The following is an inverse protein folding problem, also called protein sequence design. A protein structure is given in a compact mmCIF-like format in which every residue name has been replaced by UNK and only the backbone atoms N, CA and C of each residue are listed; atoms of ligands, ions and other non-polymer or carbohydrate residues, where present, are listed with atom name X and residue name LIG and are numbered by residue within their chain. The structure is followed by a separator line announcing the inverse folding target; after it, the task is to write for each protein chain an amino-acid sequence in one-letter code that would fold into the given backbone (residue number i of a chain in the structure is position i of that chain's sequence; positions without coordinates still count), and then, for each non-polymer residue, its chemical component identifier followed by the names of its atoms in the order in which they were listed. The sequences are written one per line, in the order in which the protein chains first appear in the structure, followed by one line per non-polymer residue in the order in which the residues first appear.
data_IF_441487428362
#
_entry.id   IF_441487428362
#
_cell.length_a   1.000
_cell.length_b   1.000
_cell.length_c   1.000
_cell.angle_alpha   90.00
_cell.angle_beta   90.00
_cell.angle_gamma   90.00
#
_symmetry.space_group_name_H-M   'P 1'
#
loop_
_entity.id
_entity.type
_entity.pdbx_description
1 polymer ?
#
# COMPACT_ATOMS: atom_id res chain seq x y z
N UNK A 1 7.94 -12.33 -8.11
CA UNK A 1 6.76 -11.41 -8.22
C UNK A 1 7.24 -10.10 -6.91
N UNK A 2 7.12 -10.11 -5.90
CA UNK A 2 7.86 -9.75 -4.95
C UNK A 2 9.09 -8.97 -4.73
N UNK A 3 9.98 -9.44 -5.29
CA UNK A 3 11.21 -9.41 -5.79
C UNK A 3 11.04 -8.22 -6.81
N UNK A 4 10.61 -8.19 -7.48
CA UNK A 4 10.70 -7.27 -8.72
C UNK A 4 9.83 -5.91 -8.61
N UNK A 5 8.81 -6.27 -7.61
CA UNK A 5 7.77 -4.96 -6.94
C UNK A 5 8.39 -4.34 -6.23
N UNK A 6 9.68 -5.00 -5.15
CA UNK A 6 10.54 -4.02 -4.16
C UNK A 6 11.44 -3.15 -5.21
N UNK A 7 12.05 -4.24 -6.23
CA UNK A 7 12.90 -3.33 -7.12
C UNK A 7 12.39 -2.74 -8.33
N UNK A 8 11.13 -1.56 -8.31
CA UNK A 8 10.17 -1.26 -8.95
C UNK A 8 10.88 0.03 -8.48
N UNK A 9 10.86 1.45 -9.62
CA UNK A 9 11.19 2.61 -9.17
C UNK A 9 9.38 3.45 -8.21
N UNK A 10 8.87 2.82 -8.49
CA UNK A 10 7.66 3.21 -7.26
C UNK A 10 7.75 2.99 -5.80
N UNK A 11 7.56 4.29 -5.52
CA UNK A 11 8.21 4.17 -4.15
C UNK A 11 7.05 2.99 -2.86
N UNK A 12 7.11 2.94 -1.94
CA UNK A 12 6.19 2.29 -0.80
C UNK A 12 6.14 2.59 0.17
N UNK A 13 6.15 2.41 1.31
CA UNK A 13 6.03 3.39 2.60
C UNK A 13 7.74 2.66 3.18
N UNK A 14 8.24 3.76 3.88
CA UNK A 14 9.48 3.75 4.09
C UNK A 14 9.36 3.60 5.91
N UNK A 15 9.80 2.29 6.01
CA UNK A 15 9.48 2.24 8.01
C UNK A 15 11.18 2.33 8.69
N UNK A 16 11.15 2.97 8.96
CA UNK A 16 12.52 3.63 10.29
C UNK A 16 12.55 2.39 11.45
N UNK A 17 13.19 1.86 11.77
CA UNK A 17 13.20 1.21 13.88
C UNK A 17 14.54 1.78 14.48
N UNK A 18 14.78 1.69 15.02
CA UNK A 18 15.63 2.13 16.15
C UNK A 18 15.52 1.13 17.21
N UNK A 19 16.20 0.21 17.31
CA UNK A 19 16.31 -0.98 18.58
C UNK A 19 17.98 -0.50 19.66
N UNK A 20 17.83 0.08 20.59
CA UNK A 20 18.72 -0.25 21.32
C UNK A 20 19.27 -1.26 21.54
N UNK A 21 20.59 -1.39 21.65
CA UNK A 21 21.77 -2.53 22.10
C UNK A 21 22.00 -3.04 22.99
N UNK A 22 22.45 -1.74 24.13
CA UNK A 22 22.89 -1.89 25.23
C UNK A 22 21.94 -0.85 26.06
N UNK A 23 21.58 -1.39 27.60
CA UNK A 23 21.45 -0.74 28.54
C UNK A 23 22.19 0.64 29.42
N UNK A 24 23.66 -0.01 29.01
CA UNK A 24 24.72 1.10 29.86
C UNK A 24 25.28 1.58 28.49
N UNK A 25 24.83 1.96 27.22
CA UNK A 25 24.97 2.88 26.83
C UNK A 25 23.52 3.05 25.44
N UNK A 26 23.12 4.37 25.94
CA UNK A 26 22.07 4.37 25.55
C UNK A 26 22.44 5.36 24.06
N UNK A 27 23.39 5.18 23.66
CA UNK A 27 23.57 5.80 22.36
C UNK A 27 23.96 5.08 21.33
N UNK A 28 24.33 3.54 21.63
CA UNK A 28 24.24 2.45 21.01
C UNK A 28 22.88 1.95 20.26
N UNK A 29 22.51 2.12 18.93
CA UNK A 29 21.12 2.38 18.73
C UNK A 29 21.50 0.76 17.40
N UNK A 30 21.04 -0.35 16.80
CA UNK A 30 21.19 -0.73 15.67
C UNK A 30 19.70 0.04 14.86
N UNK A 31 20.29 1.00 14.05
CA UNK A 31 18.68 0.92 13.02
C UNK A 31 18.32 0.41 11.49
N UNK A 32 17.46 0.08 11.50
CA UNK A 32 16.31 -0.87 10.35
C UNK A 32 15.74 -0.28 9.61
N UNK A 33 16.18 -0.09 8.38
CA UNK A 33 15.30 0.95 7.01
C UNK A 33 14.59 -0.03 6.36
N UNK A 34 13.37 -0.14 6.03
CA UNK A 34 12.78 -0.97 4.97
C UNK A 34 11.19 -0.19 4.37
N UNK A 35 11.72 0.01 3.39
CA UNK A 35 10.59 -0.25 2.29
C UNK A 35 9.66 -1.41 2.03
N UNK A 36 8.40 -1.40 2.51
CA UNK A 36 7.24 -1.79 2.16
C UNK A 36 6.37 -1.48 1.29
N UNK A 37 6.21 -2.38 -0.15
CA UNK A 37 5.18 -1.95 -1.23
C UNK A 37 3.90 -2.88 -1.17
N UNK A 38 4.39 -4.00 -0.40
CA UNK A 38 3.16 -5.05 -0.76
C UNK A 38 3.46 -5.92 0.32
N UNK A 39 2.49 -6.04 0.88
CA UNK A 39 1.74 -7.41 2.21
C UNK A 39 0.84 -8.65 1.60
N UNK A 40 1.16 -9.42 2.15
CA UNK A 40 -0.04 -10.76 1.93
C UNK A 40 0.02 -11.65 3.13
N UNK A 41 -1.13 -11.90 3.03
CA UNK A 41 -1.88 -12.94 4.13
C UNK A 41 -2.80 -13.68 3.74
N UNK A 42 -2.30 -14.76 3.57
CA UNK A 42 -3.06 -16.02 2.68
C UNK A 42 -3.47 -15.38 1.51
N UNK A 43 -5.19 -15.24 0.89
CA UNK A 43 -5.78 -15.00 -0.21
C UNK A 43 -5.65 -13.49 -0.72
N UNK A 44 -5.40 -12.62 0.89
CA UNK A 44 -5.70 -10.82 1.06
C UNK A 44 -4.28 -10.25 1.06
N UNK A 45 -4.32 -9.44 -0.03
CA UNK A 45 -3.22 -7.92 -0.13
C UNK A 45 -2.99 -6.90 -0.18
N UNK A 46 -2.35 -6.30 0.91
CA UNK A 46 -2.29 -4.80 1.02
C UNK A 46 -1.04 -4.44 0.24
N UNK A 47 -1.68 -3.39 -0.20
CA UNK A 47 -0.34 -2.72 -1.22
C UNK A 47 -0.23 -0.92 -1.20
N UNK A 48 0.53 -0.52 -0.63
CA UNK A 48 1.43 0.66 0.30
C UNK A 48 2.18 1.37 -1.42
N UNK A 49 1.78 2.90 -0.93
CA UNK A 49 2.33 3.51 -1.65
C UNK A 49 2.46 5.14 -1.42
N UNK A 50 3.19 6.11 -1.72
CA UNK A 50 3.40 7.44 -1.33
C UNK A 50 2.08 8.35 -1.93
N UNK A 51 2.14 8.06 -3.25
CA UNK A 51 0.92 8.39 -4.32
C UNK A 51 -0.27 7.15 -5.05
N UNK A 52 -0.98 7.87 -5.63
CA UNK A 52 -2.20 7.17 -6.18
C UNK A 52 -1.84 6.73 -7.73
N UNK A 53 -0.45 7.36 -8.36
CA UNK A 53 0.16 7.55 -9.43
C UNK A 53 0.99 5.77 -9.26
N UNK A 54 1.79 6.21 -8.36
CA UNK A 54 2.44 5.44 -7.83
C UNK A 54 1.89 3.81 -7.60
N UNK A 55 1.02 4.07 -6.87
CA UNK A 55 -0.01 2.57 -6.60
C UNK A 55 -0.49 2.13 -7.88
N UNK A 56 -0.78 2.78 -8.65
CA UNK A 56 -1.71 2.22 -10.00
C UNK A 56 -0.35 1.77 -11.00
N UNK A 57 0.82 2.21 -10.74
CA UNK A 57 1.42 1.65 -11.96
C UNK A 57 2.38 0.14 -11.27
N UNK A 58 2.25 0.07 -9.91
CA UNK A 58 2.63 -1.18 -8.79
C UNK A 58 1.90 -2.24 -8.94
N UNK A 59 0.39 -1.57 -9.29
CA UNK A 59 -0.65 -3.06 -9.59
C UNK A 59 -0.49 -3.08 -11.18
N UNK A 60 -0.09 -2.26 -11.72
CA UNK A 60 -0.15 -2.82 -13.40
C UNK A 60 0.79 -3.81 -13.20
N UNK A 61 2.05 -3.87 -12.76
CA UNK A 61 3.11 -4.80 -12.80
C UNK A 61 2.68 -6.35 -11.93
N UNK A 62 1.49 -5.59 -10.94
CA UNK A 62 1.20 -6.98 -10.21
C UNK A 62 0.06 -7.68 -11.19
N UNK A 63 -1.02 -6.79 -12.08
CA UNK A 63 -1.81 -7.51 -12.95
C UNK A 63 -1.21 -8.31 -14.14
N UNK A 64 -0.05 -7.94 -14.86
CA UNK A 64 0.79 -8.82 -15.56
C UNK A 64 1.30 -10.32 -14.94
N UNK A 65 1.59 -10.33 -13.71
CA UNK A 65 2.04 -11.28 -12.72
C UNK A 65 0.68 -11.94 -12.73
N UNK A 66 -0.13 -11.37 -12.24
CA UNK A 66 -1.63 -12.35 -11.96
C UNK A 66 -1.97 -13.04 -13.16
N UNK A 67 -2.09 -12.10 -14.23
CA UNK A 67 -2.64 -12.98 -15.43
C UNK A 67 -1.77 -14.12 -16.14
N UNK A 68 0.02 -13.73 -16.04
CA UNK A 68 0.44 -14.82 -16.37
C UNK A 68 0.31 -16.30 -15.46
N UNK A 69 0.50 -15.91 -14.07
CA UNK A 69 0.27 -16.83 -13.20
C UNK A 69 -1.08 -17.98 -13.16
N UNK A 70 -2.12 -17.09 -13.31
CA UNK A 70 -3.49 -17.42 -14.13
C UNK A 70 -4.46 -17.53 -12.66
N UNK A 71 -3.56 -16.00 -11.71
CA UNK A 71 -4.63 -15.86 -10.31
C UNK A 71 -5.36 -14.58 -10.68
N UNK A 72 -6.39 -15.29 -10.25
CA UNK A 72 -8.03 -14.23 -11.01
C UNK A 72 -7.96 -12.99 -9.23
N UNK A 73 -7.32 -11.87 -9.33
CA UNK A 73 -7.82 -10.86 -8.31
C UNK A 73 -10.38 -10.27 -8.15
N UNK A 74 -9.99 -10.52 -7.28
CA UNK A 74 -11.52 -9.58 -7.31
C UNK A 74 -11.47 -8.13 -6.55
N UNK A 75 -11.39 -7.21 -8.14
CA UNK A 75 -11.03 -5.70 -7.82
C UNK A 75 -12.19 -5.28 -7.32
N UNK A 76 -13.55 -5.66 -7.25
CA UNK A 76 -14.56 -5.38 -6.78
C UNK A 76 -14.44 -5.07 -5.01
N UNK A 77 -13.71 -5.85 -4.78
CA UNK A 77 -13.07 -5.93 -3.03
C UNK A 77 -12.31 -5.11 -2.46
N UNK A 78 -11.45 -4.88 -3.69
CA UNK A 78 -10.29 -3.48 -3.29
C UNK A 78 -11.57 -2.01 -3.04
N UNK A 79 -10.62 -1.54 -1.69
CA UNK A 79 -11.07 -0.69 -0.75
C UNK A 79 -9.34 0.42 -0.62
N UNK A 80 -9.36 1.65 -0.85
CA UNK A 80 -8.40 2.18 -0.70
C UNK A 80 -8.73 2.89 0.45
N UNK A 81 -7.50 3.16 1.40
CA UNK A 81 -7.35 3.69 2.44
C UNK A 81 -6.23 5.07 2.01
N UNK A 82 -6.52 6.26 2.63
CA UNK A 82 -5.69 7.41 1.92
C UNK A 82 -5.72 8.67 3.26
N UNK A 83 -5.03 9.31 3.42
CA UNK A 83 -5.24 10.23 3.99
C UNK A 83 -4.59 11.17 3.05
N UNK A 84 -4.88 11.19 1.81
CA UNK A 84 -5.32 12.53 0.75
C UNK A 84 -6.83 13.33 1.25
N UNK A 85 -6.74 14.52 1.91
CA UNK A 85 -7.97 15.20 2.03
C UNK A 85 -8.80 15.29 0.77
N UNK A 86 -8.02 15.70 -0.48
CA UNK A 86 -9.13 15.81 -1.76
C UNK A 86 -9.66 14.98 -2.09
N UNK A 87 -8.99 13.03 -2.03
CA UNK A 87 -9.71 12.41 -2.47
C UNK A 87 -11.15 12.05 -0.99
N UNK A 88 -10.73 12.35 0.15
CA UNK A 88 -11.71 11.66 1.46
C UNK A 88 -12.83 13.18 1.06
N UNK A 89 -12.68 14.90 0.92
CA UNK A 89 -13.66 15.15 0.11
C UNK A 89 -14.36 14.64 -1.12
N UNK A 90 -14.38 13.67 -1.68
CA UNK A 90 -15.65 12.89 -2.57
C UNK A 90 -16.46 12.88 -2.39
N UNK A 91 -17.52 13.29 -3.38
CA UNK A 91 -19.15 13.56 -2.02
C UNK A 91 -19.61 12.21 -1.79
N UNK A 92 -19.05 10.74 -2.58
CA UNK A 92 -18.91 8.88 -2.47
C UNK A 92 -18.48 8.41 -1.68
N UNK A 93 -17.00 8.99 -1.41
CA UNK A 93 -16.21 8.31 -0.57
C UNK A 93 -15.41 6.77 -2.05
N UNK A 94 -15.35 7.83 -3.14
CA UNK A 94 -15.36 6.62 -4.27
C UNK A 94 -14.20 7.34 -5.46
N UNK A 95 -13.17 6.75 -5.87
CA UNK A 95 -12.32 7.39 -6.59
C UNK A 95 -12.13 5.85 -8.03
N UNK A 96 -11.69 6.53 -9.06
CA UNK A 96 -11.61 5.16 -9.71
C UNK A 96 -9.86 5.00 -9.85
N UNK A 97 -9.82 4.10 -9.71
CA UNK A 97 -8.27 3.50 -10.10
C UNK A 97 -7.80 2.53 -10.98
N UNK A 98 -6.72 3.37 -11.64
CA UNK A 98 -6.32 2.03 -12.73
C UNK A 98 -5.58 1.24 -12.37
N UNK A 99 -6.48 -0.20 -12.02
CA UNK A 99 -5.84 -1.71 -11.36
C UNK A 99 -5.07 -2.42 -13.16
N UNK A 100 -3.87 -2.37 -13.06
CA UNK A 100 -3.54 -2.95 -14.87
C UNK A 100 -4.31 -1.83 -15.61
N UNK A 101 -4.99 -2.75 -16.72
CA UNK A 101 -5.73 -2.68 -18.09
C UNK A 101 -7.15 -2.29 -17.13
N UNK A 102 -7.84 -2.67 -16.21
CA UNK A 102 -9.37 -1.96 -15.59
C UNK A 102 -9.40 -1.00 -14.86
N UNK A 103 -9.98 0.10 -15.18
CA UNK A 103 -10.53 1.30 -14.50
C UNK A 103 -11.76 0.52 -13.48
N UNK A 104 -11.51 0.58 -12.52
CA UNK A 104 -12.13 0.04 -11.55
C UNK A 104 -12.45 1.26 -10.40
N UNK A 105 -13.89 1.51 -10.04
CA UNK A 105 -14.51 2.62 -9.12
C UNK A 105 -14.20 1.94 -7.63
N UNK A 106 -13.21 2.37 -6.85
CA UNK A 106 -12.89 1.71 -5.34
C UNK A 106 -13.66 2.83 -4.43
N UNK A 107 -13.89 2.36 -3.46
CA UNK A 107 -14.46 2.82 -2.04
C UNK A 107 -13.33 3.31 -1.38
N UNK A 108 -13.00 4.30 -0.80
CA UNK A 108 -12.50 5.12 -0.20
C UNK A 108 -12.50 4.92 1.05
N UNK A 109 -11.83 4.25 2.24
CA UNK A 109 -12.46 4.27 3.44
C UNK A 109 -11.71 5.25 4.39
N UNK A 110 -13.08 5.74 4.84
CA UNK A 110 -12.85 6.91 5.93
C UNK A 110 -11.79 6.59 7.32
N UNK A 111 -11.38 7.48 7.60
CA UNK A 111 -10.22 7.30 8.88
C UNK A 111 -11.25 7.87 9.43
N UNK A 112 -12.05 6.46 11.09
CA UNK A 112 -12.75 6.27 11.91
C UNK A 112 -12.26 7.33 12.44
N UNK A 113 -13.40 8.49 12.52
CA UNK A 113 -13.58 9.54 14.29
C UNK A 113 -13.90 8.44 14.95
N UNK A 114 -12.91 8.15 16.27
CA UNK A 114 -12.89 8.04 17.05
C UNK A 114 -13.69 9.13 18.41
N UNK A 115 -14.98 8.54 18.08
CA UNK A 115 -15.77 9.33 19.32
C UNK A 115 -14.93 9.16 20.80
N UNK A 116 -13.85 10.27 20.92
CA UNK A 116 -13.09 9.89 22.39
C UNK A 116 -14.60 9.90 23.47
N UNK A 117 -14.55 8.87 24.16
CA UNK A 117 -15.99 8.88 25.49
C UNK A 117 -15.26 9.48 26.78
#
# INVERSE_FOLDING_TARGET
MFAKINSSPYSGYHLQASLPMNIHRLDEHHEENIEVKLIGYLDDTTWFSDTLNNLENNLKIADDFYSLANIKINKEKTKLLTNDEDLLKQSNHRCNLQFGNDLVEIEIVPKRKDNVF
#
